data_IF_392935203045
#
_entry.id   IF_392935203045
#
_cell.length_a   1.000
_cell.length_b   1.000
_cell.length_c   1.000
_cell.angle_alpha   90.00
_cell.angle_beta   90.00
_cell.angle_gamma   90.00
#
_symmetry.space_group_name_H-M   'P 1'
#
loop_
_entity.id
_entity.type
_entity.pdbx_description
1 polymer ?
#
# COMPACT_ATOMS: atom_id res chain seq x y z
N UNK A 1 -10.22 -14.17 -55.24
CA UNK A 1 -10.19 -14.55 -54.00
C UNK A 1 -9.84 -13.40 -52.92
N UNK A 2 -10.86 -13.04 -52.19
CA UNK A 2 -10.40 -12.23 -50.71
C UNK A 2 -9.64 -13.22 -49.66
N UNK A 3 -8.74 -12.64 -48.73
CA UNK A 3 -8.92 -11.75 -48.11
C UNK A 3 -7.66 -11.08 -47.15
N UNK A 4 -7.18 -10.12 -47.38
CA UNK A 4 -5.95 -9.46 -47.04
C UNK A 4 -5.99 -8.96 -45.04
N UNK A 5 -5.91 -9.78 -44.84
CA UNK A 5 -5.94 -9.97 -42.91
C UNK A 5 -4.66 -10.04 -42.58
N UNK A 6 -3.73 -9.11 -42.92
CA UNK A 6 -2.24 -8.85 -42.44
C UNK A 6 -2.86 -8.54 -40.95
N UNK A 7 -3.15 -9.66 -39.81
CA UNK A 7 -3.41 -9.23 -38.53
C UNK A 7 -1.95 -8.90 -38.01
N UNK A 8 -1.72 -7.54 -37.77
CA UNK A 8 -1.31 -6.59 -36.62
C UNK A 8 -1.15 -6.70 -35.72
N UNK A 9 -0.81 -7.84 -35.19
CA UNK A 9 -0.82 -7.49 -33.35
C UNK A 9 -0.50 -6.62 -32.71
N UNK A 10 -1.24 -5.36 -32.98
CA UNK A 10 -0.23 -3.96 -32.30
C UNK A 10 0.08 -4.51 -31.02
N UNK A 11 -0.16 -5.86 -30.20
CA UNK A 11 0.40 -6.03 -28.34
C UNK A 11 2.07 -5.60 -28.93
N UNK A 12 2.11 -4.18 -28.68
CA UNK A 12 3.03 -3.75 -28.49
C UNK A 12 3.58 -4.70 -26.67
N UNK A 13 4.48 -5.34 -27.17
CA UNK A 13 5.01 -6.21 -25.52
C UNK A 13 5.86 -4.97 -24.94
N UNK A 14 5.02 -3.92 -24.41
CA UNK A 14 5.23 -2.95 -22.96
C UNK A 14 6.28 -4.04 -22.33
N UNK A 15 7.27 -3.66 -21.87
CA UNK A 15 8.31 -4.23 -20.69
C UNK A 15 7.32 -4.23 -19.56
N UNK A 16 7.66 -5.59 -19.01
CA UNK A 16 7.73 -5.73 -17.72
C UNK A 16 7.82 -5.03 -16.69
N UNK A 17 8.33 -3.94 -16.50
CA UNK A 17 9.15 -2.95 -15.67
C UNK A 17 8.38 -1.67 -16.42
N UNK A 18 7.38 -1.13 -17.24
CA UNK A 18 6.17 -0.53 -17.46
C UNK A 18 4.58 -1.22 -16.44
N UNK A 19 4.88 -1.97 -16.66
CA UNK A 19 3.35 -2.61 -15.65
C UNK A 19 3.60 -2.06 -13.98
N UNK A 20 5.30 -2.32 -13.87
CA UNK A 20 5.36 -2.39 -12.31
C UNK A 20 5.78 -0.87 -12.42
N UNK A 21 5.00 0.08 -12.95
CA UNK A 21 5.14 1.68 -12.39
C UNK A 21 4.50 2.24 -11.22
N UNK A 22 5.30 2.50 -9.95
CA UNK A 22 4.57 3.06 -8.84
C UNK A 22 3.66 3.90 -9.01
N UNK A 23 2.54 3.61 -8.46
CA UNK A 23 1.66 4.68 -8.70
C UNK A 23 1.30 5.44 -7.28
N UNK A 24 1.62 6.11 -6.37
CA UNK A 24 1.28 7.03 -5.14
C UNK A 24 0.34 8.22 -5.54
N UNK A 25 -0.06 8.98 -6.30
CA UNK A 25 -0.86 10.00 -6.72
C UNK A 25 -1.31 10.09 -8.17
N UNK A 26 -2.44 10.09 -8.27
CA UNK A 26 -3.22 10.18 -9.13
C UNK A 26 -3.75 11.73 -9.38
N UNK A 27 -4.39 11.92 -10.60
CA UNK A 27 -5.35 13.33 -10.83
C UNK A 27 -6.63 12.58 -10.82
N UNK A 28 -7.97 13.03 -10.41
CA UNK A 28 -8.83 12.92 -10.32
C UNK A 28 -9.35 11.59 -11.71
N UNK A 29 -9.01 12.66 -12.87
CA UNK A 29 -9.14 11.88 -14.28
C UNK A 29 -8.79 10.74 -14.11
N UNK A 30 -7.18 10.26 -13.90
CA UNK A 30 -6.99 8.99 -14.27
C UNK A 30 -7.52 8.32 -13.12
N UNK A 31 -7.46 8.57 -11.62
CA UNK A 31 -7.68 7.59 -10.92
C UNK A 31 -9.75 7.25 -11.56
N UNK A 32 -10.57 8.44 -12.04
CA UNK A 32 -11.80 7.68 -12.27
C UNK A 32 -11.36 6.59 -13.68
N UNK A 33 -10.42 6.58 -14.59
CA UNK A 33 -9.75 5.85 -15.75
C UNK A 33 -9.27 4.40 -15.18
N UNK A 34 -8.61 4.51 -14.07
CA UNK A 34 -7.86 3.49 -13.52
C UNK A 34 -9.48 2.12 -12.62
N UNK A 35 -10.17 2.84 -12.52
CA UNK A 35 -11.31 2.53 -11.72
C UNK A 35 -12.09 1.89 -12.41
N UNK A 36 -12.44 2.43 -13.86
CA UNK A 36 -13.39 1.76 -14.77
C UNK A 36 -12.79 0.37 -15.55
N UNK A 37 -11.31 1.01 -15.64
CA UNK A 37 -10.89 -0.08 -16.73
C UNK A 37 -10.55 -1.66 -15.30
N UNK A 38 -10.11 -0.99 -13.95
CA UNK A 38 -10.55 -1.92 -12.84
C UNK A 38 -11.56 -2.82 -13.03
N UNK A 39 -13.01 -2.11 -12.96
CA UNK A 39 -14.38 -2.42 -12.97
C UNK A 39 -15.00 -3.78 -14.35
N UNK A 40 -13.69 -3.72 -15.49
CA UNK A 40 -14.30 -3.96 -16.77
C UNK A 40 -15.26 -3.28 -17.46
N UNK A 41 -15.64 -2.18 -16.93
CA UNK A 41 -16.60 -1.14 -17.56
C UNK A 41 -16.24 -0.17 -18.48
N UNK A 42 -16.35 -0.88 -20.02
CA UNK A 42 -16.69 0.19 -20.78
C UNK A 42 -17.44 1.43 -20.90
N UNK A 43 -17.31 2.50 -20.30
CA UNK A 43 -18.19 3.74 -20.96
C UNK A 43 -17.92 4.00 -21.74
N UNK A 44 -18.37 4.25 -23.05
CA UNK A 44 -18.93 4.93 -24.04
C UNK A 44 -19.72 6.20 -22.96
N UNK A 45 -18.82 7.03 -23.22
CA UNK A 45 -18.97 8.74 -22.48
C UNK A 45 -19.87 9.24 -23.85
N UNK A 46 -20.86 9.05 -23.80
CA UNK A 46 -22.17 10.29 -24.31
C UNK A 46 -21.44 12.05 -24.05
N UNK A 47 -20.85 12.62 -24.45
CA UNK A 47 -20.21 13.92 -24.35
C UNK A 47 -20.91 14.62 -23.25
N UNK A 48 -21.56 14.19 -22.26
CA UNK A 48 -22.58 15.44 -21.80
C UNK A 48 -22.82 14.85 -20.20
N UNK A 49 -21.43 14.08 -19.76
CA UNK A 49 -21.22 14.03 -17.95
C UNK A 49 -20.34 14.78 -17.59
N UNK A 50 -21.21 16.20 -17.02
CA UNK A 50 -20.55 17.44 -16.34
C UNK A 50 -19.65 16.69 -15.10
N UNK A 51 -18.21 16.49 -15.47
CA UNK A 51 -17.51 17.01 -14.73
C UNK A 51 -16.59 18.11 -14.33
N UNK A 52 -17.46 18.47 -13.09
CA UNK A 52 -16.93 19.98 -12.35
C UNK A 52 -15.58 19.49 -11.97
N UNK A 53 -14.38 20.29 -12.72
CA UNK A 53 -12.92 20.61 -12.48
C UNK A 53 -12.91 20.97 -11.31
N UNK A 54 -13.13 21.22 -9.76
CA UNK A 54 -12.99 22.25 -8.74
C UNK A 54 -10.72 21.89 -9.20
N UNK A 55 -10.97 23.33 -10.44
CA UNK A 55 -9.76 24.14 -10.00
C UNK A 55 -9.68 24.40 -8.43
N UNK A 56 -8.70 24.01 -8.00
CA UNK A 56 -7.98 24.89 -6.58
C UNK A 56 -7.28 25.93 -7.07
N UNK A 57 -7.85 26.97 -7.03
CA UNK A 57 -7.29 28.49 -7.24
C UNK A 57 -5.94 28.25 -6.33
N UNK A 58 -4.78 28.78 -6.63
CA UNK A 58 -3.33 28.70 -5.95
C UNK A 58 -3.72 30.40 -5.43
N UNK A 59 -4.50 30.18 -3.92
CA UNK A 59 -5.32 30.92 -3.06
C UNK A 59 -3.95 31.07 -2.12
N UNK A 60 -3.31 32.10 -2.36
CA UNK A 60 -1.95 32.86 -1.07
C UNK A 60 -1.81 31.78 -0.48
N UNK A 61 -0.51 31.98 -0.65
CA UNK A 61 0.57 30.87 0.53
C UNK A 61 0.80 32.27 1.29
N UNK A 62 -0.13 32.41 2.43
CA UNK A 62 0.26 32.81 3.81
C UNK A 62 -0.11 32.09 4.86
N UNK A 63 0.52 31.02 4.68
CA UNK A 63 1.07 30.06 5.26
C UNK A 63 2.41 29.88 5.92
N UNK A 64 2.60 30.94 6.95
CA UNK A 64 3.33 31.20 7.72
C UNK A 64 3.60 30.28 8.77
N UNK A 65 4.65 29.53 8.18
CA UNK A 65 5.55 27.96 9.10
C UNK A 65 5.52 28.11 10.53
N UNK A 66 4.67 28.94 11.20
CA UNK A 66 4.84 28.46 12.49
C UNK A 66 4.41 27.35 12.73
N UNK A 67 5.37 26.00 13.19
CA UNK A 67 5.38 25.48 13.76
C UNK A 67 4.26 25.26 14.72
N UNK A 68 3.56 24.73 14.92
CA UNK A 68 2.33 24.60 15.31
C UNK A 68 3.01 22.92 16.25
N UNK A 69 3.87 23.08 17.45
CA UNK A 69 3.64 22.20 18.41
C UNK A 69 2.89 21.90 18.93
N UNK A 70 2.14 20.85 18.38
CA UNK A 70 0.58 20.10 19.22
C UNK A 70 1.15 20.31 20.87
N UNK A 71 0.30 20.81 21.48
CA UNK A 71 0.29 20.31 22.51
C UNK A 71 0.08 18.77 23.17
N UNK A 72 0.45 18.52 24.01
CA UNK A 72 0.66 17.01 24.74
C UNK A 72 -0.91 16.71 25.32
N UNK A 73 -1.66 17.08 25.33
CA UNK A 73 -3.31 16.55 24.93
C UNK A 73 -3.54 16.05 23.71
N UNK A 74 -3.27 17.32 23.06
CA UNK A 74 -3.87 16.92 21.65
C UNK A 74 -3.19 15.96 20.82
N UNK A 75 -1.56 15.59 21.16
CA UNK A 75 -0.89 14.15 20.66
C UNK A 75 -1.62 12.94 21.26
N UNK A 76 -1.74 12.98 22.68
CA UNK A 76 -2.70 12.02 23.38
C UNK A 76 -3.82 11.63 22.51
N UNK A 77 -4.51 12.53 22.17
CA UNK A 77 -5.80 12.35 21.74
C UNK A 77 -6.06 12.48 20.24
N UNK A 78 -4.90 12.51 19.97
CA UNK A 78 -4.34 12.21 18.13
C UNK A 78 -4.34 10.26 18.11
N UNK A 79 -3.14 10.23 19.16
CA UNK A 79 -2.34 9.19 19.39
C UNK A 79 -3.76 7.59 19.32
N UNK A 80 -5.11 8.32 20.02
CA UNK A 80 -5.60 7.21 20.69
C UNK A 80 -6.74 7.38 19.81
N UNK A 81 -6.97 8.51 18.53
CA UNK A 81 -7.69 7.94 17.67
C UNK A 81 -6.80 7.52 16.61
N UNK A 82 -6.00 7.39 15.85
CA UNK A 82 -4.80 6.72 15.12
C UNK A 82 -5.20 4.95 15.66
N UNK A 83 -4.85 4.81 17.10
CA UNK A 83 -4.91 3.54 17.49
C UNK A 83 -6.33 2.70 17.29
N UNK A 84 -7.40 3.35 17.59
CA UNK A 84 -8.36 3.27 16.88
C UNK A 84 -9.26 2.77 15.63
N UNK A 85 -8.64 3.25 14.91
CA UNK A 85 -8.41 2.95 13.43
C UNK A 85 -7.38 2.17 12.91
N UNK A 86 -6.37 2.37 13.26
CA UNK A 86 -5.30 0.56 13.02
C UNK A 86 -5.97 -0.36 12.82
N UNK A 87 -7.15 -1.04 12.90
CA UNK A 87 -7.43 -2.15 12.51
C UNK A 87 -8.13 -2.23 11.53
N UNK A 88 -8.47 -0.89 10.58
CA UNK A 88 -9.27 -0.43 9.50
C UNK A 88 -8.39 -0.17 8.18
N UNK A 89 -7.01 -0.28 8.42
CA UNK A 89 -6.67 -0.56 7.67
C UNK A 89 -5.44 -1.56 7.53
N UNK A 90 -6.15 -2.20 6.41
CA UNK A 90 -5.66 -3.84 6.08
C UNK A 90 -4.39 -3.46 4.90
N UNK A 91 -4.08 -4.40 4.90
CA UNK A 91 -3.37 -4.72 3.00
C UNK A 91 -4.26 -5.51 2.08
N UNK A 92 -4.86 -5.32 0.71
CA UNK A 92 -5.66 -5.93 0.01
C UNK A 92 -4.90 -7.64 0.13
N UNK A 93 -6.45 -8.49 0.83
CA UNK A 93 -5.96 -9.64 0.72
C UNK A 93 -5.88 -10.87 -0.38
N UNK A 94 -4.92 -11.47 -0.97
CA UNK A 94 -5.57 -12.29 -1.87
C UNK A 94 -6.61 -13.13 -1.86
N UNK A 95 -7.22 -13.06 -2.98
CA UNK A 95 -8.95 -14.26 -2.72
C UNK A 95 -8.07 -15.40 -2.99
N UNK A 96 -8.94 -16.42 -2.31
CA UNK A 96 -8.89 -18.03 -2.41
C UNK A 96 -8.84 -17.95 -3.88
N UNK A 97 -7.78 -18.96 -4.38
CA UNK A 97 -8.07 -19.43 -5.69
C UNK A 97 -7.58 -20.90 -5.84
N UNK A 98 -8.16 -21.72 -6.86
CA UNK A 98 -7.99 -23.17 -7.39
C UNK A 98 -7.15 -22.97 -8.61
N UNK A 99 -7.15 -24.51 -8.53
CA UNK A 99 -5.86 -24.87 -9.86
C UNK A 99 -7.54 -24.92 -11.31
N UNK A 100 -8.03 -25.26 -10.69
CA UNK A 100 -9.70 -25.39 -12.17
C UNK A 100 -9.74 -23.86 -12.69
N UNK A 101 -9.38 -22.67 -12.07
CA UNK A 101 -9.94 -21.57 -12.19
C UNK A 101 -9.25 -21.19 -13.85
N UNK A 102 -10.06 -20.46 -14.48
CA UNK A 102 -9.29 -19.69 -15.35
C UNK A 102 -8.42 -18.64 -15.47
N UNK A 103 -7.51 -18.24 -16.11
CA UNK A 103 -6.76 -17.09 -15.88
C UNK A 103 -7.54 -15.88 -15.53
N UNK A 104 -8.71 -15.78 -16.72
CA UNK A 104 -8.92 -14.55 -16.59
C UNK A 104 -10.15 -14.67 -15.47
N UNK A 105 -11.01 -15.94 -15.02
CA UNK A 105 -11.65 -15.67 -13.52
C UNK A 105 -10.94 -14.92 -12.57
N UNK A 106 -9.49 -15.50 -12.53
CA UNK A 106 -8.50 -15.32 -11.17
C UNK A 106 -8.14 -14.06 -11.36
N UNK A 107 -7.51 -13.27 -12.60
CA UNK A 107 -7.70 -11.92 -12.56
C UNK A 107 -8.82 -11.08 -12.13
N UNK A 108 -9.90 -11.57 -12.82
CA UNK A 108 -11.28 -10.68 -12.56
C UNK A 108 -11.32 -10.60 -11.15
N UNK A 109 -11.31 -11.86 -10.21
CA UNK A 109 -11.59 -11.65 -9.07
C UNK A 109 -10.58 -10.97 -8.30
N UNK A 110 -9.11 -10.86 -8.59
CA UNK A 110 -8.22 -10.22 -7.88
C UNK A 110 -8.38 -8.67 -8.43
N UNK A 111 -8.84 -8.17 -9.23
CA UNK A 111 -9.19 -7.07 -9.73
C UNK A 111 -10.22 -6.22 -8.49
N UNK A 112 -11.57 -7.12 -8.68
CA UNK A 112 -12.78 -7.23 -7.15
C UNK A 112 -12.08 -7.06 -5.92
N UNK A 113 -11.53 -8.00 -5.34
CA UNK A 113 -11.16 -7.90 -4.29
C UNK A 113 -10.31 -6.43 -4.03
N UNK A 114 -9.55 -5.93 -5.13
CA UNK A 114 -8.69 -4.69 -5.03
C UNK A 114 -9.50 -3.43 -4.82
N UNK A 115 -10.54 -3.52 -5.97
CA UNK A 115 -11.60 -2.98 -6.18
C UNK A 115 -12.20 -2.22 -4.14
N UNK A 116 -12.66 -3.42 -4.10
CA UNK A 116 -13.29 -3.31 -2.66
C UNK A 116 -12.50 -2.83 -1.58
N UNK A 117 -11.23 -3.32 -1.43
CA UNK A 117 -10.46 -3.05 -0.67
C UNK A 117 -10.28 -1.24 -0.96
N UNK A 118 -9.85 -0.89 -1.85
CA UNK A 118 -9.87 0.72 -2.12
C UNK A 118 -11.21 1.42 -2.17
N UNK A 119 -12.27 0.92 -1.94
CA UNK A 119 -13.43 1.47 -1.44
C UNK A 119 -13.93 1.81 -0.01
N UNK A 120 -13.10 0.53 0.47
CA UNK A 120 -12.73 0.67 2.25
C UNK A 120 -12.24 1.88 2.45
N UNK A 121 -10.79 1.90 2.00
CA UNK A 121 -9.64 2.90 2.23
C UNK A 121 -10.94 4.57 1.89
N UNK A 122 -11.61 4.35 0.72
CA UNK A 122 -11.80 5.82 0.97
C UNK A 122 -12.90 6.13 1.67
N UNK A 123 -13.63 4.86 2.02
CA UNK A 123 -14.70 5.05 3.29
C UNK A 123 -14.41 5.73 4.46
N UNK A 124 -12.90 4.77 4.61
CA UNK A 124 -12.56 5.88 6.07
C UNK A 124 -11.82 6.96 6.13
N UNK A 125 -11.73 7.55 4.80
CA UNK A 125 -11.41 9.04 4.66
C UNK A 125 -12.38 9.79 4.30
N UNK A 126 -13.52 9.77 3.92
CA UNK A 126 -14.80 10.06 3.79
C UNK A 126 -15.29 10.53 5.33
N UNK A 127 -15.20 8.92 6.06
CA UNK A 127 -15.81 9.08 7.95
C UNK A 127 -14.93 10.07 8.42
N UNK A 128 -13.99 10.23 8.26
CA UNK A 128 -13.00 10.71 8.85
C UNK A 128 -11.93 12.30 8.67
N UNK A 129 -12.33 13.30 8.86
CA UNK A 129 -12.13 14.15 8.11
C UNK A 129 -10.71 14.68 8.50
N UNK A 130 -10.62 14.54 9.96
CA UNK A 130 -9.06 14.49 10.75
C UNK A 130 -8.14 13.84 9.52
N UNK A 131 -8.17 12.75 9.19
CA UNK A 131 -7.48 12.04 8.74
C UNK A 131 -6.82 11.83 7.20
N UNK A 132 -5.46 12.18 7.17
CA UNK A 132 -4.83 12.06 6.13
C UNK A 132 -4.28 10.66 5.96
N UNK A 133 -4.77 9.96 5.58
CA UNK A 133 -3.66 8.83 4.88
C UNK A 133 -2.41 8.45 4.61
N UNK A 134 -1.50 8.12 4.86
CA UNK A 134 -0.06 7.99 4.18
C UNK A 134 -0.34 7.69 2.37
N UNK A 135 0.36 7.93 1.63
CA UNK A 135 0.39 7.79 0.35
C UNK A 135 0.15 6.49 -0.11
N UNK A 136 -0.25 5.32 -0.41
CA UNK A 136 -0.05 4.19 -0.63
C UNK A 136 -0.44 3.75 -2.27
N UNK A 137 0.04 2.27 -2.76
CA UNK A 137 0.13 2.33 -3.97
C UNK A 137 -1.25 1.82 -4.90
N UNK A 138 -1.34 2.24 -5.46
CA UNK A 138 -2.77 2.06 -6.41
C UNK A 138 -2.45 1.32 -7.46
N UNK A 139 -1.28 1.14 -7.93
CA UNK A 139 -1.12 0.17 -9.07
C UNK A 139 -1.19 -1.47 -8.80
N UNK A 140 -2.09 -2.72 -8.96
CA UNK A 140 -2.86 -3.72 -8.69
C UNK A 140 -1.47 -4.63 -9.09
N UNK A 141 -0.49 -4.45 -10.10
CA UNK A 141 0.71 -5.02 -10.33
C UNK A 141 1.75 -5.52 -9.34
N UNK A 142 1.96 -4.10 -8.29
CA UNK A 142 2.61 -4.10 -7.23
C UNK A 142 1.85 -5.14 -6.14
N UNK A 143 0.76 -5.13 -5.72
CA UNK A 143 0.25 -6.00 -5.06
C UNK A 143 0.25 -7.37 -5.44
N UNK A 144 0.03 -7.68 -6.72
CA UNK A 144 0.04 -8.87 -7.28
C UNK A 144 1.11 -9.53 -6.77
N UNK A 145 2.69 -9.04 -6.91
CA UNK A 145 3.95 -9.07 -6.32
C UNK A 145 3.87 -9.41 -4.92
N UNK A 146 3.39 -8.76 -4.23
CA UNK A 146 3.45 -8.92 -2.83
C UNK A 146 2.39 -10.46 -2.24
N UNK A 147 1.54 -10.82 -3.11
CA UNK A 147 0.34 -12.01 -2.88
C UNK A 147 1.35 -13.31 -3.27
N UNK A 148 2.03 -13.11 -4.52
CA UNK A 148 3.32 -14.53 -4.97
C UNK A 148 4.57 -14.64 -3.99
N UNK A 149 4.79 -13.42 -3.59
CA UNK A 149 6.08 -13.25 -2.12
C UNK A 149 5.56 -14.09 -1.05
N UNK A 150 4.28 -13.41 -0.80
CA UNK A 150 3.84 -14.22 0.90
C UNK A 150 3.40 -15.73 0.48
N UNK A 151 2.68 -16.16 -0.76
CA UNK A 151 2.51 -17.20 -0.79
C UNK A 151 3.70 -18.51 -1.17
N UNK A 152 4.83 -17.52 -1.83
CA UNK A 152 5.94 -18.55 -1.82
C UNK A 152 6.86 -18.73 -0.61
N UNK A 153 7.07 -17.72 -0.05
CA UNK A 153 7.76 -17.40 1.14
C UNK A 153 7.57 -18.32 2.53
N UNK A 154 8.21 -19.24 3.21
CA UNK A 154 8.10 -19.56 4.44
C UNK A 154 8.34 -18.66 4.99
N UNK A 155 9.22 -17.48 5.32
CA UNK A 155 9.98 -16.55 6.36
C UNK A 155 9.48 -14.64 5.19
N UNK A 156 8.72 -14.00 6.19
CA UNK A 156 8.50 -12.59 5.48
C UNK A 156 9.13 -11.67 6.47
N UNK A 157 10.02 -11.25 5.83
CA UNK A 157 11.00 -9.88 6.56
C UNK A 157 10.74 -8.06 6.08
N UNK A 158 10.21 -8.15 7.42
CA UNK A 158 9.90 -6.01 6.93
C UNK A 158 10.90 -5.59 6.93
N UNK A 159 11.43 -5.30 6.85
CA UNK A 159 12.72 -4.00 6.14
C UNK A 159 12.25 -2.22 6.96
N UNK A 160 12.78 -2.19 7.90
CA UNK A 160 12.31 -0.82 8.53
C UNK A 160 13.37 0.09 8.92
N UNK A 161 12.80 1.49 8.83
CA UNK A 161 14.21 2.45 9.19
C UNK A 161 14.03 2.73 10.54
N UNK A 162 15.72 2.45 11.08
CA UNK A 162 15.55 2.59 12.50
C UNK A 162 15.72 4.05 13.41
N UNK A 163 15.14 4.75 12.80
CA UNK A 163 15.23 6.30 13.68
C UNK A 163 13.87 6.29 13.63
N UNK A 164 12.39 5.44 13.16
CA UNK A 164 10.90 5.48 13.70
C UNK A 164 10.40 3.89 13.06
N UNK A 165 10.84 2.92 13.72
CA UNK A 165 10.29 1.45 13.39
C UNK A 165 9.24 1.15 13.83
N UNK A 166 8.50 1.61 14.40
CA UNK A 166 6.69 1.23 14.75
C UNK A 166 6.10 2.61 13.36
N UNK A 167 6.25 3.54 12.95
CA UNK A 167 5.68 4.02 11.40
C UNK A 167 5.97 2.93 10.48
N UNK A 168 7.25 2.73 10.02
CA UNK A 168 7.20 1.70 8.64
C UNK A 168 6.94 0.65 8.79
N UNK A 169 6.48 -0.76 10.13
CA UNK A 169 5.81 -1.55 10.19
C UNK A 169 4.45 -1.73 10.06
N UNK A 170 4.75 -2.80 9.74
CA UNK A 170 2.85 -3.18 9.23
C UNK A 170 2.41 -4.48 9.94
N UNK A 171 1.55 -4.03 11.52
CA UNK A 171 1.49 -5.17 12.03
C UNK A 171 0.59 -6.15 10.99
N UNK A 172 -0.41 -5.63 10.02
CA UNK A 172 -0.98 -6.19 9.45
C UNK A 172 -0.70 -7.00 8.22
N UNK A 173 0.52 -6.76 7.76
CA UNK A 173 1.02 -7.74 6.90
C UNK A 173 1.64 -8.79 8.03
N UNK A 174 2.02 -8.58 9.29
CA UNK A 174 2.34 -9.72 9.82
C UNK A 174 1.09 -10.70 9.88
N UNK A 175 -0.20 -10.16 10.23
CA UNK A 175 -1.58 -11.34 10.29
C UNK A 175 -1.61 -11.91 9.05
N UNK A 176 -1.71 -11.00 7.85
CA UNK A 176 -1.85 -11.74 6.47
C UNK A 176 -0.81 -12.66 6.10
N UNK A 177 0.46 -12.87 7.10
CA UNK A 177 1.23 -13.83 6.29
C UNK A 177 0.99 -14.70 7.41
N UNK A 178 0.19 -14.89 8.67
CA UNK A 178 -0.35 -15.72 9.57
C UNK A 178 -1.36 -16.58 9.04
N UNK A 179 -2.50 -15.59 8.44
CA UNK A 179 -3.65 -16.00 7.93
C UNK A 179 -3.46 -16.79 6.44
N UNK A 180 -2.63 -16.49 5.62
CA UNK A 180 -1.71 -17.35 4.73
C UNK A 180 -1.39 -19.11 5.00
N UNK A 181 -0.64 -19.51 6.28
CA UNK A 181 0.08 -20.58 6.75
C UNK A 181 0.43 -20.33 7.96
N UNK A 182 -0.07 -20.49 8.95
CA UNK A 182 0.50 -20.79 10.29
C UNK A 182 1.66 -20.96 10.75
N UNK A 183 1.86 -22.04 9.89
CA UNK A 183 4.06 -22.42 9.82
C UNK A 183 4.81 -21.22 9.32
N UNK A 184 4.24 -20.22 8.64
CA UNK A 184 4.83 -18.95 7.96
C UNK A 184 5.37 -18.17 9.42
N UNK A 185 6.76 -17.67 9.28
CA UNK A 185 7.71 -16.84 10.02
C UNK A 185 7.35 -15.08 9.60
N UNK A 186 7.43 -14.55 10.59
CA UNK A 186 7.79 -12.73 10.49
C UNK A 186 9.15 -12.47 11.21
N UNK A 187 10.05 -11.42 10.10
CA UNK A 187 10.76 -10.96 11.06
C UNK A 187 10.96 -9.69 10.71
N UNK A 188 10.80 -9.18 12.05
CA UNK A 188 11.83 -7.62 11.59
C UNK A 188 13.37 -7.10 11.51
N UNK A 189 13.95 -6.66 10.52
CA UNK A 189 14.78 -6.36 10.41
C UNK A 189 14.80 -4.87 10.21
N UNK A 190 15.57 -4.31 11.25
CA UNK A 190 15.83 -2.70 11.60
C UNK A 190 17.14 -2.29 10.96
N UNK A 191 16.76 -1.84 9.73
CA UNK A 191 17.92 -1.18 9.01
C UNK A 191 18.54 0.42 9.24
N UNK A 192 20.03 0.64 9.14
CA UNK A 192 20.32 1.53 9.34
C UNK A 192 20.56 1.73 11.36
N UNK A 193 20.60 0.57 11.71
CA UNK A 193 21.20 0.94 13.23
C UNK A 193 22.54 1.42 13.77
N UNK A 194 23.52 1.59 12.83
CA UNK A 194 24.14 2.79 13.08
C UNK A 194 24.01 4.10 13.72
N UNK A 195 22.68 4.47 12.66
CA UNK A 195 22.11 6.00 13.35
C UNK A 195 21.53 5.92 14.83
N UNK A 196 21.32 4.71 15.83
CA UNK A 196 21.27 4.73 16.89
C UNK A 196 22.24 4.39 18.00
N UNK A 197 22.25 5.03 19.12
CA UNK A 197 23.05 5.18 20.18
C UNK A 197 23.09 3.95 20.17
N UNK A 198 23.89 3.14 21.08
CA UNK A 198 23.84 1.92 22.07
C UNK A 198 22.55 1.77 23.11
N UNK A 199 22.58 2.96 23.77
CA UNK A 199 21.53 2.84 24.62
C UNK A 199 19.97 3.13 24.00
N UNK A 200 20.01 3.69 22.55
CA UNK A 200 18.71 3.73 21.67
C UNK A 200 18.31 2.07 21.53
N UNK A 201 19.55 1.35 20.85
CA UNK A 201 19.50 -0.16 20.70
C UNK A 201 18.84 -0.42 21.71
N UNK A 202 19.14 -0.50 22.94
CA UNK A 202 18.63 -1.74 24.19
C UNK A 202 17.46 -1.21 24.64
N UNK A 203 17.01 0.18 24.30
CA UNK A 203 14.99 0.18 24.75
C UNK A 203 14.43 -0.39 23.58
N UNK A 204 15.22 -0.09 22.04
CA UNK A 204 14.19 -0.98 21.68
C UNK A 204 14.67 -1.85 21.14
N UNK A 205 15.06 -3.03 21.65
CA UNK A 205 15.30 -4.41 21.65
C UNK A 205 14.39 -4.86 22.46
N UNK A 206 14.40 -4.37 23.93
CA UNK A 206 12.97 -4.00 24.85
C UNK A 206 11.80 -4.06 24.76
N UNK A 207 11.92 -3.23 24.02
CA UNK A 207 10.09 -2.93 23.52
C UNK A 207 9.76 -3.94 22.29
N UNK A 208 10.78 -4.92 21.50
CA UNK A 208 10.53 -5.86 20.78
C UNK A 208 10.06 -6.85 21.20
N UNK A 209 11.09 -7.39 22.13
CA UNK A 209 11.06 -8.33 23.15
C UNK A 209 9.75 -8.33 23.93
N UNK A 210 9.37 -7.22 24.56
CA UNK A 210 8.21 -6.95 25.35
C UNK A 210 7.03 -7.65 24.64
N UNK A 211 7.32 -7.41 23.27
CA UNK A 211 5.96 -7.24 22.25
C UNK A 211 5.81 -8.86 21.45
N UNK A 212 6.66 -9.57 21.95
CA UNK A 212 6.80 -10.86 21.19
C UNK A 212 7.31 -10.87 19.50
N UNK A 213 7.88 -9.71 19.45
CA UNK A 213 8.44 -9.72 17.87
C UNK A 213 10.14 -9.97 18.11
N UNK A 214 10.08 -10.97 16.61
CA UNK A 214 11.04 -11.28 16.20
C UNK A 214 12.01 -10.26 15.60
N UNK A 215 13.19 -9.99 16.15
CA UNK A 215 13.58 -8.43 15.29
C UNK A 215 15.34 -8.57 15.04
N UNK A 216 16.07 -8.26 14.43
CA UNK A 216 17.17 -7.89 14.18
C UNK A 216 17.64 -6.66 13.80
N UNK A 217 18.88 -6.16 14.26
CA UNK A 217 19.62 -4.99 13.59
C UNK A 217 20.56 -5.09 12.83
N UNK A 218 20.39 -4.42 11.54
CA UNK A 218 21.43 -4.01 10.50
C UNK A 218 21.77 -3.03 10.46
N UNK A 219 22.93 -2.86 10.04
CA UNK A 219 23.72 -1.67 9.32
C UNK A 219 24.70 -2.15 7.83
N UNK A 220 24.32 -1.82 7.17
CA UNK A 220 25.19 -1.41 5.44
C UNK A 220 26.40 -1.19 5.22
N UNK A 221 26.86 -0.44 7.00
CA UNK A 221 28.22 -0.03 6.66
C UNK A 221 29.24 -1.12 6.68
N UNK A 222 30.14 -1.45 5.50
CA UNK A 222 30.74 -2.48 5.11
C UNK A 222 32.15 -2.19 6.70
N UNK A 223 31.67 -3.58 7.08
CA UNK A 223 32.88 -4.23 8.17
C UNK A 223 34.09 -3.62 7.30
N UNK A 224 34.90 -2.85 7.47
CA UNK A 224 36.36 -2.67 7.29
C UNK A 224 37.37 -3.65 8.21
#
# INVERSE_FOLDING_TARGET
LPDGEMRFTTDKHEANWVKLRSVTQESALDEFLSTAALADKDFTADRHSNVKIIRMDSGNDSATSQGFSMTNEQRGNLNAKQRALTKDLIVPRRPEWNEGMSKFQLDRQEKEAFLEWRRKLAHLQESNEDLLLTPFERNIEVWKQLWRVVERSDLVVQIVDARNPLLFRSVDLERYVKESDNRKANLLLVNKADLLTKKQRIAWAKYFISKNISFTFYSALRAN
#
